data_IF_859228937933
#
_entry.id   IF_859228937933
#
_cell.length_a   1.000
_cell.length_b   1.000
_cell.length_c   1.000
_cell.angle_alpha   90.00
_cell.angle_beta   90.00
_cell.angle_gamma   90.00
#
_symmetry.space_group_name_H-M   'P 1'
#
loop_
_entity.id
_entity.type
_entity.pdbx_description
1 polymer ?
#
# COMPACT_ATOMS: atom_id res chain seq x y z
N UNK A 1 -3.57 11.27 5.15
CA UNK A 1 -4.16 11.22 3.85
C UNK A 1 -4.37 9.66 4.10
N UNK A 2 -4.96 9.15 3.36
CA UNK A 2 -5.96 7.91 3.34
C UNK A 2 -5.91 6.75 2.13
N UNK A 3 -5.65 5.98 1.95
CA UNK A 3 -5.42 5.35 0.55
C UNK A 3 -6.38 4.03 0.61
N UNK A 4 -6.68 3.52 -0.07
CA UNK A 4 -7.58 2.32 -0.31
C UNK A 4 -6.61 1.26 -1.24
N UNK A 5 -6.34 -0.14 -1.45
CA UNK A 5 -6.05 -0.78 -2.34
C UNK A 5 -6.53 -2.04 -2.38
N UNK A 6 -7.19 -2.39 -3.82
CA UNK A 6 -7.89 -3.51 -4.05
C UNK A 6 -7.33 -4.98 -4.38
N UNK A 7 -7.46 -5.71 -3.80
CA UNK A 7 -6.79 -6.70 -4.08
C UNK A 7 -7.71 -7.72 -4.97
N UNK A 8 -6.80 -8.51 -5.96
CA UNK A 8 -7.79 -9.62 -6.79
C UNK A 8 -8.41 -10.65 -5.96
N UNK A 9 -8.08 -10.79 -4.93
CA UNK A 9 -8.77 -12.17 -4.28
C UNK A 9 -9.11 -11.99 -2.81
N UNK A 10 -9.49 -10.01 -2.57
CA UNK A 10 -9.89 -10.00 -1.20
C UNK A 10 -11.32 -8.91 -1.23
N UNK A 11 -12.21 -9.72 -0.93
CA UNK A 11 -13.13 -8.62 -0.42
C UNK A 11 -13.46 -7.32 -0.01
N UNK A 12 -12.50 -7.65 0.60
CA UNK A 12 -11.93 -6.50 1.59
C UNK A 12 -10.47 -5.74 1.26
N UNK A 13 -10.85 -4.28 0.68
CA UNK A 13 -9.82 -3.81 0.53
C UNK A 13 -8.66 -3.19 1.88
N UNK A 14 -7.64 -3.10 1.35
CA UNK A 14 -6.58 -2.90 2.47
C UNK A 14 -6.27 -1.22 2.51
N UNK A 15 -6.53 -0.54 3.65
CA UNK A 15 -7.04 0.41 4.00
C UNK A 15 -5.60 1.10 4.77
N UNK A 16 -5.14 2.37 4.42
CA UNK A 16 -3.90 2.84 4.81
C UNK A 16 -4.28 4.28 4.93
N UNK A 17 -3.68 4.66 6.67
CA UNK A 17 -4.28 5.75 7.02
C UNK A 17 -2.92 6.36 7.76
N UNK A 18 -2.26 7.48 7.08
CA UNK A 18 -1.35 8.54 7.67
C UNK A 18 -1.37 9.75 7.49
N UNK A 19 -0.20 10.26 7.89
CA UNK A 19 -0.08 11.52 7.66
C UNK A 19 0.42 11.92 6.58
N UNK A 20 1.64 11.26 5.99
CA UNK A 20 1.98 10.41 5.00
C UNK A 20 1.84 9.61 4.35
N UNK A 21 1.99 9.20 3.04
CA UNK A 21 1.87 7.56 2.86
C UNK A 21 2.35 7.48 1.14
N UNK A 22 3.47 7.26 1.55
CA UNK A 22 4.21 6.78 0.13
C UNK A 22 3.99 5.39 -0.35
N UNK A 23 4.39 5.02 -1.70
CA UNK A 23 4.04 4.12 -2.63
C UNK A 23 5.34 3.73 -3.18
N UNK A 24 6.12 2.92 -3.16
CA UNK A 24 6.88 2.21 -4.27
C UNK A 24 7.06 1.26 -4.62
N UNK A 25 7.46 1.30 -6.11
CA UNK A 25 7.76 0.00 -7.11
C UNK A 25 9.01 -1.13 -6.20
N UNK A 26 8.84 -2.24 -5.78
CA UNK A 26 10.12 -3.13 -5.01
C UNK A 26 10.12 -4.63 -5.48
N UNK A 27 11.63 -4.62 -6.18
CA UNK A 27 11.51 -6.15 -6.47
C UNK A 27 12.72 -7.16 -5.49
N UNK A 28 12.55 -7.99 -5.29
CA UNK A 28 12.91 -8.83 -4.08
C UNK A 28 13.17 -10.56 -5.06
N UNK A 29 14.55 -11.00 -4.98
CA UNK A 29 14.37 -11.97 -5.68
C UNK A 29 13.31 -12.31 -6.90
N UNK A 30 13.38 -11.64 -7.87
CA UNK A 30 12.62 -11.15 -9.03
C UNK A 30 11.10 -11.35 -9.10
N UNK A 31 10.43 -11.31 -7.78
CA UNK A 31 9.16 -10.91 -7.33
C UNK A 31 8.81 -9.55 -7.34
N UNK A 32 7.89 -9.43 -8.04
CA UNK A 32 7.66 -7.49 -7.98
C UNK A 32 6.40 -7.16 -7.21
N UNK A 33 6.58 -6.15 -5.93
CA UNK A 33 6.22 -5.55 -4.70
C UNK A 33 5.66 -4.50 -4.88
N UNK A 34 4.72 -3.70 -4.38
CA UNK A 34 4.52 -2.29 -3.92
C UNK A 34 4.98 -2.46 -2.55
N UNK A 35 5.71 -1.53 -2.07
CA UNK A 35 6.09 -1.17 -0.69
C UNK A 35 5.56 -0.49 -0.80
N UNK A 36 4.25 -0.60 0.67
CA UNK A 36 4.14 1.21 1.47
C UNK A 36 3.96 1.68 2.26
N UNK A 37 4.83 2.76 2.71
CA UNK A 37 5.21 3.14 3.75
C UNK A 37 4.32 4.11 4.14
N UNK A 38 3.68 3.93 5.86
CA UNK A 38 2.80 4.87 6.07
C UNK A 38 3.08 5.31 7.35
N UNK A 39 3.44 6.52 7.38
CA UNK A 39 3.84 7.52 8.26
C UNK A 39 2.85 8.33 9.33
N UNK A 40 2.84 8.18 10.65
CA UNK A 40 1.61 8.54 11.93
C UNK A 40 1.74 9.08 13.17
N UNK A 41 1.82 10.32 13.18
CA UNK A 41 2.41 10.87 14.35
C UNK A 41 3.70 10.09 14.99
N UNK A 42 4.56 10.30 14.23
CA UNK A 42 6.44 10.01 14.13
C UNK A 42 6.37 8.13 14.19
N UNK A 43 5.52 7.61 14.00
CA UNK A 43 5.67 6.09 14.16
C UNK A 43 5.66 5.86 12.27
N UNK A 44 6.25 4.84 11.79
CA UNK A 44 6.51 4.81 10.41
C UNK A 44 6.01 2.95 10.56
N UNK A 45 4.92 2.48 8.86
CA UNK A 45 5.08 1.21 9.15
C UNK A 45 5.24 1.30 7.74
N UNK A 46 5.99 0.00 7.41
CA UNK A 46 5.92 -0.36 5.94
C UNK A 46 5.77 -1.60 5.62
N UNK A 47 4.78 -2.13 4.52
CA UNK A 47 4.48 -3.17 3.97
C UNK A 47 4.36 -3.81 2.95
N UNK A 48 4.60 -4.98 2.10
CA UNK A 48 4.58 -5.38 1.48
C UNK A 48 3.86 -5.94 0.54
N UNK A 49 3.30 -5.47 -0.65
CA UNK A 49 1.78 -6.12 -1.07
C UNK A 49 2.48 -6.70 -2.69
N UNK A 50 2.10 -7.96 -2.79
CA UNK A 50 2.80 -8.62 -4.48
C UNK A 50 2.03 -7.94 -5.38
N UNK A 51 3.04 -7.63 -6.32
CA UNK A 51 2.22 -6.05 -7.33
C UNK A 51 0.62 -7.15 -8.07
N UNK A 52 0.98 -7.99 -8.79
CA UNK A 52 0.37 -9.19 -9.01
C UNK A 52 -0.90 -9.13 -9.07
N UNK A 53 -1.38 -9.12 -7.17
CA UNK A 53 -1.98 -9.09 -6.36
C UNK A 53 -3.25 -7.76 -6.47
N UNK A 54 -2.18 -6.74 -6.69
CA UNK A 54 -3.04 -5.03 -6.61
C UNK A 54 -4.10 -4.73 -7.75
N UNK A 55 -5.25 -4.84 -7.46
CA UNK A 55 -5.94 -4.42 -9.04
C UNK A 55 -6.30 -2.76 -8.93
N UNK A 56 -5.87 -1.88 -8.06
CA UNK A 56 -6.27 -0.92 -8.14
C UNK A 56 -5.96 -0.07 -6.70
N UNK A 57 -5.33 1.09 -6.56
CA UNK A 57 -4.88 1.81 -6.07
C UNK A 57 -5.48 3.10 -6.09
N UNK A 58 -6.31 3.31 -4.80
CA UNK A 58 -6.92 4.84 -4.98
C UNK A 58 -6.39 5.66 -3.42
N UNK A 59 -6.23 7.07 -3.82
CA UNK A 59 -6.18 8.11 -2.89
C UNK A 59 -7.99 8.35 -2.41
N UNK A 60 -8.28 8.14 -1.20
CA UNK A 60 -9.43 8.27 -0.63
C UNK A 60 -9.98 9.91 -0.19
N UNK A 61 -8.26 10.42 1.09
CA UNK A 61 -8.52 11.60 1.35
C UNK A 61 -7.32 11.97 1.29
N UNK A 62 -6.98 13.11 0.90
CA UNK A 62 -5.90 13.94 1.13
C UNK A 62 -5.42 14.52 2.51
#
# INVERSE_FOLDING_TARGET
MEIEIKLKNSKTPLIYKGDRIDILDFEMNGVKYKQIRCFKKGFSKSELVLNELILNIKEIRK
#
